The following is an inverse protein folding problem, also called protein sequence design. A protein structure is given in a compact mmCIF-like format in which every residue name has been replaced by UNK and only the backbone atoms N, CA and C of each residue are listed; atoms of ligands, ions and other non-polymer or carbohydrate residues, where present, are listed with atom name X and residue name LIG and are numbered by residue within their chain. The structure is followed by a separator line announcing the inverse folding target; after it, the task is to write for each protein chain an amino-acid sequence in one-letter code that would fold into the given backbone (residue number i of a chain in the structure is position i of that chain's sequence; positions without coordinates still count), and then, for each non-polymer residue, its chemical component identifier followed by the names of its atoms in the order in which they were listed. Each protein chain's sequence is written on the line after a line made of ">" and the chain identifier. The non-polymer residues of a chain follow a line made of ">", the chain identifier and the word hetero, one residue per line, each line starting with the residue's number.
data_IF_472327269644
#
_entry.id   IF_472327269644
#
_cell.length_a   1.000
_cell.length_b   1.000
_cell.length_c   1.000
_cell.angle_alpha   90.00
_cell.angle_beta   90.00
_cell.angle_gamma   90.00
#
_symmetry.space_group_name_H-M   'P 1'
#
loop_
_entity.id
_entity.type
_entity.pdbx_description
1 polymer ?
#
# COMPACT_ATOMS: atom_id res chain seq x y z
N UNK A 1 3.16 6.14 17.98
CA UNK A 1 3.89 6.01 16.67
C UNK A 1 4.52 7.04 16.34
N UNK A 2 5.89 6.71 16.04
CA UNK A 2 6.60 7.57 15.32
C UNK A 2 6.18 8.36 13.74
N UNK A 3 5.62 9.66 13.98
CA UNK A 3 4.54 9.61 12.64
C UNK A 3 6.42 9.74 11.27
N UNK A 4 7.17 8.87 11.15
CA UNK A 4 8.28 8.88 9.99
C UNK A 4 7.36 9.37 8.97
N UNK A 5 8.25 9.83 7.61
CA UNK A 5 7.48 9.74 6.81
C UNK A 5 7.54 8.40 5.51
N UNK A 6 6.69 7.93 5.05
CA UNK A 6 7.00 6.96 4.49
C UNK A 6 6.75 6.86 2.94
N UNK A 7 7.06 5.97 2.05
CA UNK A 7 6.75 6.26 0.66
C UNK A 7 5.31 5.77 0.48
N UNK A 8 4.48 6.37 0.32
CA UNK A 8 3.23 5.79 0.00
C UNK A 8 2.83 5.84 -1.38
N UNK A 9 2.51 4.36 -2.08
CA UNK A 9 2.84 4.09 -3.41
C UNK A 9 0.95 3.56 -3.99
N UNK A 10 0.62 4.59 -4.97
CA UNK A 10 -0.50 3.56 -5.30
C UNK A 10 -0.62 2.45 -6.31
N UNK A 11 -0.86 1.12 -5.81
CA UNK A 11 -0.51 0.06 -6.76
C UNK A 11 -1.52 -0.13 -7.75
N UNK A 12 -2.16 1.05 -8.23
CA UNK A 12 -3.23 1.36 -9.20
C UNK A 12 -2.51 1.39 -10.51
N UNK A 13 -2.44 2.94 -9.87
CA UNK A 13 -1.87 3.71 -10.93
C UNK A 13 -0.04 4.15 -10.76
N UNK A 14 -0.07 3.95 -9.45
CA UNK A 14 1.73 4.01 -9.49
C UNK A 14 2.36 5.05 -8.88
N UNK A 15 1.54 6.30 -8.53
CA UNK A 15 1.69 7.40 -8.21
C UNK A 15 2.42 7.30 -6.87
N UNK A 16 3.62 8.25 -6.32
CA UNK A 16 3.96 7.97 -5.11
C UNK A 16 4.04 9.50 -4.45
N UNK A 17 4.05 9.07 -2.94
CA UNK A 17 4.03 10.44 -2.03
C UNK A 17 4.97 10.31 -1.07
N UNK A 18 5.68 11.02 -0.47
CA UNK A 18 6.77 10.60 0.59
C UNK A 18 6.04 11.77 2.05
N UNK A 19 5.20 10.89 2.67
CA UNK A 19 3.79 11.89 3.78
C UNK A 19 4.53 11.00 4.77
N UNK A 20 4.08 12.26 6.05
CA UNK A 20 3.63 10.95 7.52
C UNK A 20 2.69 10.13 7.25
N UNK A 21 2.15 8.88 7.69
CA UNK A 21 1.09 8.26 7.77
C UNK A 21 0.06 8.83 7.95
N UNK A 22 0.30 9.89 9.21
CA UNK A 22 -0.92 10.68 9.45
C UNK A 22 -1.56 12.19 8.18
N UNK A 23 -0.64 12.32 7.46
CA UNK A 23 -0.50 13.23 6.06
C UNK A 23 -0.86 12.07 5.33
N UNK A 24 -1.00 11.27 5.18
CA UNK A 24 -1.34 10.51 4.10
C UNK A 24 -2.75 10.04 4.31
N UNK A 25 -3.69 9.30 5.61
CA UNK A 25 -4.62 9.27 5.96
C UNK A 25 -5.70 10.41 5.47
N UNK A 26 -5.09 11.95 6.05
CA UNK A 26 -5.93 13.09 5.83
C UNK A 26 -5.92 12.98 4.08
N UNK A 27 -5.01 13.12 3.81
CA UNK A 27 -5.15 13.07 1.70
C UNK A 27 -6.14 12.43 1.45
N UNK A 28 -6.30 11.13 2.45
CA UNK A 28 -7.07 10.00 1.21
C UNK A 28 -6.37 8.90 0.92
N UNK A 29 -5.48 8.81 1.67
CA UNK A 29 -4.60 7.43 1.25
C UNK A 29 -4.90 6.25 2.30
N UNK A 30 -5.85 5.10 1.40
CA UNK A 30 -5.90 4.15 2.16
C UNK A 30 -4.00 3.23 2.62
N UNK A 31 -3.80 3.50 3.88
CA UNK A 31 -2.25 3.05 4.18
C UNK A 31 -2.70 2.70 5.80
N UNK A 32 -2.05 1.78 5.92
CA UNK A 32 -1.48 1.64 7.81
C UNK A 32 -0.55 2.93 8.30
N UNK A 33 -1.08 3.35 9.22
CA UNK A 33 -1.34 2.07 10.31
C UNK A 33 -2.95 2.66 10.43
N UNK A 34 -3.15 4.14 9.40
CA UNK A 34 -5.09 4.60 9.54
C UNK A 34 -6.01 3.91 9.15
N UNK A 35 -5.33 3.11 8.22
CA UNK A 35 -6.16 1.92 7.37
C UNK A 35 -5.72 0.75 6.78
N UNK A 36 -5.83 0.19 7.96
CA UNK A 36 -5.54 -1.59 8.14
C UNK A 36 -4.23 -1.75 8.87
N UNK A 37 -3.36 -2.75 8.67
CA UNK A 37 -2.09 -2.84 9.53
C UNK A 37 -0.75 -3.09 8.17
N UNK A 38 0.18 -3.18 8.92
CA UNK A 38 1.71 -3.30 7.69
C UNK A 38 2.05 -4.91 8.02
N UNK A 39 2.38 -5.14 6.76
CA UNK A 39 2.88 -6.51 6.61
C UNK A 39 1.07 -7.55 6.31
N UNK A 40 -0.03 -6.74 6.58
CA UNK A 40 -1.49 -7.48 6.12
C UNK A 40 -1.49 -7.26 5.07
N UNK A 41 -1.59 -7.88 4.00
CA UNK A 41 -2.93 -7.69 2.56
C UNK A 41 -3.91 -6.71 2.99
N UNK A 42 -3.90 -5.55 2.01
CA UNK A 42 -4.75 -4.99 1.84
C UNK A 42 -4.80 -3.48 1.17
N UNK A 43 -5.94 -2.44 0.91
CA UNK A 43 -5.36 -1.65 0.09
C UNK A 43 -4.24 -1.12 0.31
N UNK A 44 -3.49 -0.73 -1.23
CA UNK A 44 -2.29 0.38 -0.67
C UNK A 44 -2.91 1.35 -2.25
N UNK A 45 -3.40 2.00 -1.87
CA UNK A 45 -4.11 3.09 -2.93
C UNK A 45 -4.32 4.79 -2.93
N UNK A 46 -4.32 5.53 -3.55
CA UNK A 46 -4.09 7.01 -3.77
C UNK A 46 -5.37 7.20 -3.65
N UNK A 47 -6.30 8.84 -3.08
CA UNK A 47 -7.29 8.92 -3.06
C UNK A 47 -8.31 9.31 -4.63
N UNK A 48 -7.42 9.17 -5.53
CA UNK A 48 -8.09 9.10 -7.06
C UNK A 48 -8.38 7.76 -7.89
N UNK A 49 -7.91 6.91 -7.28
CA UNK A 49 -7.90 5.20 -8.07
C UNK A 49 -8.78 4.49 -6.70
N UNK A 50 -9.91 3.64 -7.22
CA UNK A 50 -10.93 3.04 -6.50
C UNK A 50 -10.54 2.20 -6.03
N UNK A 51 -10.31 1.04 -4.54
CA UNK A 51 -10.09 0.72 -4.40
C UNK A 51 -10.09 -1.06 -4.44
N UNK A 52 -10.66 -1.35 -5.75
CA UNK A 52 -11.62 -2.44 -6.17
C UNK A 52 -10.23 -2.71 -7.51
N UNK A 53 -9.79 -1.56 -7.40
CA UNK A 53 -8.24 -2.12 -8.55
C UNK A 53 -7.19 -2.64 -7.43
N UNK A 54 -7.59 -2.80 -6.35
CA UNK A 54 -6.28 -3.10 -5.62
C UNK A 54 -6.32 -4.85 -5.57
N UNK A 55 -4.73 -5.43 -4.69
CA UNK A 55 -4.38 -6.93 -5.16
C UNK A 55 -5.09 -7.37 -3.90
N UNK A 56 -5.77 -6.68 -2.77
CA UNK A 56 -6.68 -6.97 -1.92
C UNK A 56 -7.89 -7.40 -2.13
N UNK A 57 -8.66 -6.56 -3.23
CA UNK A 57 -9.85 -6.81 -3.77
C UNK A 57 -9.66 -7.98 -4.44
N UNK A 58 -8.57 -8.22 -5.70
CA UNK A 58 -8.89 -9.38 -6.44
C UNK A 58 -8.62 -10.86 -5.02
N UNK A 59 -7.97 -10.54 -4.11
CA UNK A 59 -8.01 -11.86 -3.56
C UNK A 59 -9.14 -11.97 -2.60
N UNK A 60 -9.22 -10.89 -1.89
CA UNK A 60 -10.78 -11.12 -0.69
C UNK A 60 -11.66 -10.90 -1.44
N UNK A 61 -12.15 -10.25 -2.20
CA UNK A 61 -13.66 -9.98 -2.95
C UNK A 61 -13.71 -10.88 -3.78
N UNK A 62 -12.92 -11.17 -5.03
CA UNK A 62 -12.75 -11.50 -6.17
C UNK A 62 -12.23 -13.41 -6.44
N UNK A 63 -11.67 -13.52 -4.99
CA UNK A 63 -11.62 -14.74 -5.00
C UNK A 63 -10.71 -15.40 -5.87
N UNK A 64 -8.98 -14.42 -5.97
CA UNK A 64 -8.26 -14.90 -6.72
C UNK A 64 -7.36 -15.48 -6.03
N UNK A 65 -6.70 -16.84 -6.29
CA UNK A 65 -5.78 -17.34 -5.50
C UNK A 65 -3.82 -16.99 -5.91
N UNK A 66 -2.85 -16.94 -5.38
CA UNK A 66 -1.82 -16.20 -5.45
C UNK A 66 -1.22 -16.48 -6.58
N UNK A 67 -1.54 -17.54 -7.00
CA UNK A 67 -1.06 -18.17 -8.33
C UNK A 67 -1.64 -17.93 -9.71
N UNK A 68 -2.97 -17.17 -9.46
CA UNK A 68 -3.66 -16.23 -11.04
C UNK A 68 -3.51 -14.90 -10.58
N UNK A 69 -2.83 -14.21 -10.00
CA UNK A 69 -2.56 -13.02 -9.55
C UNK A 69 -0.99 -12.98 -11.18
N UNK A 70 -1.97 -11.59 -11.54
CA UNK A 70 -0.46 -10.72 -12.58
C UNK A 70 1.16 -10.64 -11.75
N UNK A 71 2.29 -10.64 -12.80
CA UNK A 71 3.50 -10.31 -12.28
C UNK A 71 3.38 -8.64 -10.77
N UNK A 72 2.60 -8.04 -11.50
CA UNK A 72 2.40 -6.51 -10.70
C UNK A 72 1.73 -6.72 -9.18
N UNK A 73 0.85 -7.52 -9.30
CA UNK A 73 -0.14 -7.74 -8.02
C UNK A 73 0.79 -8.50 -6.92
N UNK A 74 1.47 -9.72 -7.40
CA UNK A 74 2.77 -10.64 -6.89
C UNK A 74 3.61 -9.49 -6.53
N UNK A 75 4.08 -8.42 -7.42
CA UNK A 75 5.25 -7.72 -6.93
C UNK A 75 4.65 -6.37 -5.55
N UNK A 76 3.04 -6.64 -6.05
CA UNK A 76 2.70 -5.76 -4.53
C UNK A 76 2.50 -5.97 -3.63
N UNK A 77 2.17 -7.69 -3.46
CA UNK A 77 1.92 -8.37 -2.38
C UNK A 77 3.80 -8.28 -1.86
N UNK A 78 4.40 -8.91 -2.34
CA UNK A 78 5.97 -8.92 -1.60
C UNK A 78 6.08 -7.50 -1.06
N UNK A 79 5.87 -6.06 -1.74
CA UNK A 79 6.41 -4.98 -1.13
C UNK A 79 5.46 -4.93 0.13
N UNK A 80 3.84 -5.13 0.48
CA UNK A 80 3.03 -5.16 1.38
C UNK A 80 3.78 -5.98 2.46
N UNK A 81 4.29 -7.09 2.61
CA UNK A 81 4.62 -8.09 3.17
C UNK A 81 5.81 -7.50 3.78
N UNK A 82 7.03 -6.86 3.34
CA UNK A 82 8.25 -5.94 3.47
C UNK A 82 7.54 -4.60 4.51
N UNK A 83 6.12 -4.51 4.43
CA UNK A 83 6.26 -2.80 5.50
C UNK A 83 6.30 -2.94 6.82
N UNK A 84 6.54 -1.77 7.51
CA UNK A 84 6.93 -0.67 6.59
C UNK A 84 8.47 -0.49 6.23
N UNK A 85 8.90 -1.57 6.33
CA UNK A 85 10.47 -1.57 5.64
C UNK A 85 10.74 -1.38 4.15
N UNK A 86 10.10 -1.84 3.48
CA UNK A 86 9.87 -2.05 1.92
C UNK A 86 9.22 -0.32 1.57
N UNK A 87 8.90 0.74 2.48
CA UNK A 87 8.53 1.97 2.36
C UNK A 87 9.14 2.95 3.00
N UNK A 88 10.02 2.65 3.60
CA UNK A 88 10.88 3.57 4.10
C UNK A 88 12.06 4.21 3.76
N UNK A 89 11.74 5.58 4.21
CA UNK A 89 12.94 6.90 3.18
C UNK A 89 14.09 6.23 3.78
N UNK A 90 15.11 6.23 3.31
CA UNK A 90 16.52 6.42 3.60
C UNK A 90 16.61 7.59 4.15
N UNK A 91 17.44 7.76 5.56
CA UNK A 91 17.84 8.83 6.17
C UNK A 91 18.84 9.64 5.16
N UNK A 92 18.77 10.99 5.26
CA UNK A 92 19.66 11.41 4.56
C UNK A 92 20.81 10.95 5.34
N UNK A 93 22.26 10.65 4.79
CA UNK A 93 23.29 10.81 5.46
C UNK A 93 24.23 12.00 5.70
#
# INVERSE_FOLDING_TARGET
>A
MNDIALQHICEVCGIQATLTPSQAFKAGWDYPPHMGTFAVIGPRVCPACPCTGTVWWAIAVDGLTLDMLSQAQCATVERILGEPGSIAVASPG
#
